data_IF_741598197693
#
_entry.id   IF_741598197693
#
_cell.length_a   1.000
_cell.length_b   1.000
_cell.length_c   1.000
_cell.angle_alpha   90.00
_cell.angle_beta   90.00
_cell.angle_gamma   90.00
#
_symmetry.space_group_name_H-M   'P 1'
#
loop_
_entity.id
_entity.type
_entity.pdbx_description
1 polymer ?
#
# COMPACT_ATOMS: atom_id res chain seq x y z
N UNK A 1 32.06 -27.16 5.11
CA UNK A 1 31.91 -26.02 4.72
C UNK A 1 30.82 -25.41 5.37
N UNK A 2 31.30 -23.68 5.57
CA UNK A 2 30.57 -22.73 6.27
C UNK A 2 28.91 -22.81 5.57
N UNK A 3 28.29 -22.99 6.11
CA UNK A 3 26.44 -22.86 5.23
C UNK A 3 26.53 -21.73 5.04
N UNK A 4 27.18 -20.78 4.34
CA UNK A 4 26.38 -19.47 3.99
C UNK A 4 25.30 -19.23 2.99
N UNK A 5 24.92 -20.10 2.53
CA UNK A 5 23.43 -20.69 1.96
C UNK A 5 22.35 -20.09 3.04
N UNK A 6 22.57 -21.19 4.20
CA UNK A 6 21.62 -20.83 5.08
C UNK A 6 21.84 -19.38 5.98
N UNK A 7 22.46 -18.42 5.96
CA UNK A 7 22.79 -17.33 6.29
C UNK A 7 21.20 -16.42 5.65
N UNK A 8 21.40 -16.85 4.14
CA UNK A 8 20.59 -16.03 3.27
C UNK A 8 18.82 -16.70 3.37
N UNK A 9 19.04 -18.03 3.85
CA UNK A 9 17.51 -18.43 4.14
C UNK A 9 16.92 -17.70 5.23
N UNK A 10 17.64 -18.10 6.14
CA UNK A 10 17.16 -17.01 8.03
C UNK A 10 16.75 -15.88 7.82
N UNK A 11 17.78 -15.09 6.85
CA UNK A 11 17.42 -13.35 6.47
C UNK A 11 16.04 -13.30 5.71
N UNK A 12 16.19 -14.33 4.72
CA UNK A 12 14.71 -14.02 4.20
C UNK A 12 13.26 -14.68 4.11
N UNK A 13 13.59 -15.84 5.27
CA UNK A 13 12.27 -15.90 6.28
C UNK A 13 11.78 -15.04 7.01
N UNK A 14 13.07 -14.34 7.46
CA UNK A 14 12.56 -13.55 8.96
C UNK A 14 11.50 -12.39 7.92
N UNK A 15 12.61 -11.76 7.00
CA UNK A 15 11.96 -10.42 6.28
C UNK A 15 10.27 -10.73 5.53
N UNK A 16 10.34 -12.25 5.06
CA UNK A 16 9.10 -12.50 4.68
C UNK A 16 7.99 -12.57 5.62
N UNK A 17 8.29 -12.86 6.93
CA UNK A 17 7.60 -12.83 8.31
C UNK A 17 7.11 -11.56 8.92
N UNK A 18 8.12 -10.55 8.69
CA UNK A 18 8.02 -9.54 9.34
C UNK A 18 7.09 -8.50 7.66
N UNK A 19 7.35 -8.44 7.06
CA UNK A 19 6.53 -8.08 5.96
C UNK A 19 5.11 -8.53 5.64
N UNK A 20 4.67 -9.91 5.82
CA UNK A 20 3.31 -10.59 5.75
C UNK A 20 2.58 -9.88 7.24
N UNK A 21 3.67 -9.84 8.47
CA UNK A 21 2.87 -8.84 9.90
C UNK A 21 2.64 -7.58 9.61
N UNK A 22 3.26 -6.73 9.06
CA UNK A 22 2.54 -5.39 8.39
C UNK A 22 1.69 -5.73 7.51
N UNK A 23 1.69 -6.37 6.39
CA UNK A 23 -0.05 -6.76 5.82
C UNK A 23 -1.16 -7.11 6.49
N UNK A 24 -0.66 -8.34 7.96
CA UNK A 24 -1.80 -8.36 8.32
C UNK A 24 -2.35 -7.29 9.18
N UNK A 25 -1.60 -6.54 9.78
CA UNK A 25 -1.62 -5.47 10.59
C UNK A 25 -2.56 -4.75 9.74
N UNK A 26 -2.58 -4.08 8.14
CA UNK A 26 -3.49 -3.56 7.83
C UNK A 26 -4.62 -3.99 7.42
N UNK A 27 -4.84 -5.59 7.12
CA UNK A 27 -5.66 -6.15 6.98
C UNK A 27 -6.92 -5.74 7.64
N UNK A 28 -6.26 -6.22 9.40
CA UNK A 28 -6.88 -6.21 10.27
C UNK A 28 -7.44 -4.48 11.31
N UNK A 29 -6.25 -3.86 11.13
CA UNK A 29 -6.88 -2.28 11.90
C UNK A 29 -7.11 -1.42 10.59
N UNK A 30 -6.98 -1.17 9.60
CA UNK A 30 -7.25 -0.40 8.18
C UNK A 30 -8.74 -1.03 7.23
N UNK A 31 -8.41 -2.32 7.20
CA UNK A 31 -9.59 -2.93 6.27
C UNK A 31 -10.81 -3.57 7.00
N UNK A 32 -10.35 -3.79 8.30
CA UNK A 32 -10.91 -4.70 9.17
C UNK A 32 -11.73 -5.76 8.32
N UNK A 33 -10.82 -6.55 7.99
CA UNK A 33 -10.80 -7.80 7.20
C UNK A 33 -10.70 -8.95 7.75
N UNK A 34 -11.00 -9.97 8.53
CA UNK A 34 -11.21 -10.82 9.30
C UNK A 34 -10.47 -12.02 8.52
N UNK A 35 -11.03 -12.45 7.41
CA UNK A 35 -10.66 -13.18 6.76
C UNK A 35 -9.66 -13.31 6.39
N UNK A 36 -8.90 -12.05 5.28
CA UNK A 36 -7.55 -11.65 4.79
C UNK A 36 -6.41 -11.48 5.67
N UNK A 37 -7.11 -10.83 7.26
CA UNK A 37 -5.86 -10.90 8.49
C UNK A 37 -5.74 -12.35 8.73
N UNK A 38 -7.10 -13.30 8.64
CA UNK A 38 -6.02 -14.69 9.05
C UNK A 38 -5.71 -15.91 8.26
N UNK A 39 -6.03 -15.23 6.22
CA UNK A 39 -4.96 -15.79 5.37
C UNK A 39 -3.81 -15.40 5.16
N UNK A 40 -3.40 -13.88 5.63
CA UNK A 40 -1.67 -13.39 6.13
C UNK A 40 -1.45 -13.89 7.64
N UNK A 41 -2.04 -14.18 8.42
CA UNK A 41 -1.45 -15.35 9.73
C UNK A 41 -1.27 -16.83 9.28
N UNK A 42 -2.10 -17.22 8.41
CA UNK A 42 -1.73 -18.78 8.82
C UNK A 42 -0.27 -18.59 7.49
N UNK A 43 -0.23 -17.90 6.03
CA UNK A 43 0.99 -17.49 5.91
C UNK A 43 2.09 -17.64 6.16
N UNK A 44 1.90 -16.60 7.33
CA UNK A 44 3.10 -16.18 8.04
C UNK A 44 3.54 -17.18 8.76
N UNK A 45 2.81 -17.88 9.80
CA UNK A 45 3.32 -18.85 10.24
C UNK A 45 3.61 -20.37 9.80
N UNK A 46 2.76 -20.48 8.68
CA UNK A 46 3.80 -21.63 7.27
C UNK A 46 5.01 -21.16 7.52
N UNK A 47 5.51 -19.97 7.03
CA UNK A 47 6.67 -19.64 6.96
C UNK A 47 7.63 -19.39 7.88
N UNK A 48 7.04 -19.08 8.96
CA UNK A 48 7.95 -19.38 10.82
C UNK A 48 8.13 -20.70 10.71
N UNK A 49 7.25 -21.75 10.52
CA UNK A 49 7.26 -23.00 11.01
C UNK A 49 8.53 -23.98 9.94
N UNK A 50 8.87 -23.13 8.72
CA UNK A 50 10.34 -23.53 8.01
C UNK A 50 11.21 -23.00 8.63
N UNK A 51 10.85 -21.54 9.39
CA UNK A 51 12.54 -21.52 9.84
C UNK A 51 12.64 -22.12 11.21
N UNK A 52 11.73 -22.55 11.75
CA UNK A 52 11.57 -23.21 13.11
C UNK A 52 12.23 -25.06 12.94
N UNK A 53 11.98 -25.44 11.93
CA UNK A 53 12.03 -26.75 11.29
C UNK A 53 13.91 -26.55 10.72
N UNK A 54 14.08 -25.79 10.61
CA UNK A 54 16.11 -25.05 9.88
C UNK A 54 16.47 -24.81 11.59
N UNK A 55 15.84 -24.30 12.55
CA UNK A 55 16.45 -23.39 13.74
C UNK A 55 17.61 -23.37 14.19
N UNK A 56 17.84 -24.58 15.01
CA UNK A 56 18.98 -25.05 15.11
C UNK A 56 20.56 -25.07 14.24
N UNK A 57 20.59 -25.03 13.29
CA UNK A 57 21.44 -25.09 11.83
C UNK A 57 21.38 -23.56 11.40
N UNK A 58 20.00 -22.74 11.73
CA UNK A 58 20.20 -21.10 10.91
C UNK A 58 20.99 -20.43 12.05
N UNK A 59 20.58 -20.90 13.16
CA UNK A 59 21.52 -20.12 14.55
C UNK A 59 22.99 -20.15 14.81
N UNK A 60 23.14 -21.67 14.07
CA UNK A 60 24.39 -21.94 14.32
C UNK A 60 25.43 -20.95 13.25
N UNK A 61 24.78 -20.56 12.02
CA UNK A 61 25.34 -19.57 10.98
C UNK A 61 25.29 -18.04 11.59
N UNK A 62 24.62 -17.84 12.30
CA UNK A 62 24.26 -16.17 12.22
C UNK A 62 25.20 -15.34 13.07
N UNK A 63 25.85 -14.70 12.05
CA UNK A 63 27.20 -13.87 12.01
C UNK A 63 26.82 -12.16 11.77
N UNK A 64 25.90 -11.75 12.58
CA UNK A 64 25.53 -10.24 12.73
C UNK A 64 26.52 -9.23 12.71
N UNK A 65 27.47 -9.88 13.30
CA UNK A 65 28.76 -8.99 14.30
C UNK A 65 29.62 -8.60 13.03
N UNK A 66 29.94 -9.72 12.37
CA UNK A 66 31.24 -9.82 11.53
C UNK A 66 30.51 -9.26 9.81
N UNK A 67 29.20 -9.22 9.76
CA UNK A 67 28.56 -9.29 8.84
C UNK A 67 28.51 -7.61 7.88
N UNK A 68 28.88 -7.67 6.75
CA UNK A 68 29.48 -6.56 5.46
C UNK A 68 28.33 -5.60 5.57
N UNK A 69 28.66 -4.39 6.13
CA UNK A 69 27.39 -3.47 5.91
C UNK A 69 27.07 -2.86 6.74
N UNK A 70 27.42 -3.37 8.24
CA UNK A 70 27.06 -3.08 9.58
C UNK A 70 27.98 -1.95 9.89
N UNK A 71 29.04 -1.10 9.09
CA UNK A 71 29.41 0.06 9.43
C UNK A 71 28.91 1.06 8.25
N UNK A 72 27.43 0.89 8.41
CA UNK A 72 26.93 1.90 7.80
C UNK A 72 26.84 3.28 9.05
N UNK A 73 27.85 4.05 9.72
CA UNK A 73 27.32 4.73 10.21
C UNK A 73 27.78 6.18 9.03
N UNK A 74 26.25 6.64 8.91
CA UNK A 74 26.23 7.54 8.48
C UNK A 74 27.27 8.36 8.94
N UNK A 75 28.00 8.98 8.31
CA UNK A 75 29.17 9.87 9.08
C UNK A 75 28.28 11.49 9.28
N UNK A 76 27.33 11.24 10.54
CA UNK A 76 26.97 12.82 10.77
C UNK A 76 28.25 13.57 10.03
N UNK A 77 27.75 14.72 9.66
CA UNK A 77 28.84 15.58 9.28
C UNK A 77 29.06 16.01 10.76
N UNK A 78 30.65 15.88 10.90
CA UNK A 78 31.28 16.79 12.41
C UNK A 78 30.21 17.96 13.20
N UNK A 79 29.89 18.06 13.93
CA UNK A 79 28.91 19.11 14.29
C UNK A 79 30.05 20.21 14.62
N UNK A 80 30.12 21.43 13.38
CA UNK A 80 30.12 22.46 13.50
C UNK A 80 29.18 22.80 14.61
N UNK A 81 30.10 23.50 15.31
CA UNK A 81 29.27 24.83 16.57
C UNK A 81 28.93 26.07 15.93
N UNK A 82 27.49 25.26 15.05
CA UNK A 82 26.83 26.85 14.33
C UNK A 82 25.98 27.32 15.30
N UNK A 83 26.51 28.43 15.55
CA UNK A 83 25.84 29.69 16.98
C UNK A 83 24.25 29.85 16.34
N UNK A 84 23.65 30.25 17.51
CA UNK A 84 21.69 29.62 17.00
C UNK A 84 21.34 30.50 15.73
N UNK A 85 20.52 30.12 15.13
CA UNK A 85 20.42 31.21 13.69
C UNK A 85 19.71 32.49 14.29
N UNK A 86 19.88 33.58 13.88
CA UNK A 86 19.25 34.76 13.98
C UNK A 86 17.90 34.69 13.87
N UNK A 87 16.86 34.81 14.88
CA UNK A 87 15.49 35.22 15.10
C UNK A 87 14.60 36.13 14.57
N UNK A 88 14.78 35.82 13.02
CA UNK A 88 14.19 37.26 12.19
C UNK A 88 12.78 36.67 11.47
N UNK A 89 12.03 36.89 11.88
CA UNK A 89 10.05 37.27 11.71
C UNK A 89 9.91 37.37 10.08
N UNK A 90 9.37 36.59 9.95
CA UNK A 90 8.22 36.89 8.82
C UNK A 90 9.26 36.92 7.47
N UNK A 91 8.89 35.94 6.30
CA UNK A 91 8.28 36.07 5.47
C UNK A 91 7.76 34.49 4.99
N UNK A 92 6.49 34.37 5.15
CA UNK A 92 5.12 33.82 4.33
C UNK A 92 5.69 33.58 3.17
N UNK A 93 6.41 31.91 3.10
CA UNK A 93 6.73 31.65 1.95
C UNK A 93 5.70 30.50 1.77
N UNK A 94 4.69 30.84 1.22
CA UNK A 94 3.59 29.60 1.12
C UNK A 94 4.47 28.67 -0.25
N UNK A 95 4.83 27.68 0.63
CA UNK A 95 5.27 26.17 -0.19
C UNK A 95 5.67 25.37 0.96
N UNK A 96 4.49 25.24 1.63
CA UNK A 96 4.41 23.76 2.42
C UNK A 96 4.42 22.60 1.77
N UNK A 97 5.99 22.01 0.91
CA UNK A 97 6.02 21.00 0.55
C UNK A 97 5.87 19.70 1.49
N UNK A 98 4.87 19.47 1.52
CA UNK A 98 4.26 18.33 2.36
C UNK A 98 5.36 16.81 2.03
N UNK A 99 6.05 17.12 3.31
CA UNK A 99 7.15 15.80 3.26
C UNK A 99 5.90 14.53 3.46
N UNK A 100 5.65 13.80 2.02
CA UNK A 100 4.21 13.12 2.03
C UNK A 100 4.57 11.65 2.69
N UNK A 101 4.20 11.08 4.25
CA UNK A 101 3.98 10.14 4.63
C UNK A 101 3.61 9.15 3.31
N UNK A 102 4.42 8.10 3.48
CA UNK A 102 3.91 7.07 2.62
C UNK A 102 2.03 6.74 3.06
N UNK A 103 1.64 6.75 1.60
CA UNK A 103 0.29 6.63 1.94
C UNK A 103 0.22 4.84 2.22
N UNK A 104 -0.83 4.54 2.53
CA UNK A 104 -1.08 3.19 3.29
C UNK A 104 -1.27 2.14 1.71
N UNK A 105 -1.54 2.52 0.50
CA UNK A 105 -1.07 1.96 -0.82
C UNK A 105 0.06 1.67 -0.70
N UNK A 106 1.14 2.78 -0.84
CA UNK A 106 2.98 2.75 -1.24
C UNK A 106 3.30 1.94 0.39
N UNK A 107 2.99 1.83 1.58
CA UNK A 107 3.16 0.98 2.57
C UNK A 107 2.94 -0.42 2.39
N UNK A 108 1.64 -0.61 1.92
CA UNK A 108 0.86 -2.49 1.28
C UNK A 108 1.87 -2.64 0.15
N UNK A 109 2.54 -2.07 -1.19
CA UNK A 109 2.74 -2.30 -2.07
C UNK A 109 4.43 -2.72 -1.75
N UNK A 110 5.05 -1.99 -0.77
CA UNK A 110 6.86 -1.66 -0.71
C UNK A 110 6.72 -3.12 0.32
N UNK A 111 5.85 -3.40 1.26
CA UNK A 111 5.66 -4.94 1.69
C UNK A 111 5.85 -6.13 1.55
N UNK A 112 4.74 -5.47 0.17
CA UNK A 112 4.31 -6.94 -0.48
C UNK A 112 5.68 -7.50 -1.17
N UNK A 113 6.09 -6.24 -1.86
CA UNK A 113 7.41 -6.72 -2.74
C UNK A 113 8.51 -7.24 -1.82
N UNK A 114 8.84 -6.70 -0.82
CA UNK A 114 9.85 -7.02 -0.37
C UNK A 114 9.72 -8.41 -0.17
N UNK A 115 8.05 -9.13 0.97
CA UNK A 115 8.57 -10.32 0.92
C UNK A 115 8.07 -11.34 -0.30
N UNK A 116 7.71 -10.50 -1.58
CA UNK A 116 7.37 -11.45 -2.60
C UNK A 116 9.30 -11.61 -3.34
N UNK A 117 10.03 -10.71 -3.12
CA UNK A 117 11.31 -10.75 -3.62
C UNK A 117 12.16 -11.37 -2.61
N UNK A 118 11.97 -11.62 -1.17
CA UNK A 118 12.16 -12.67 -0.41
C UNK A 118 12.05 -13.91 -0.42
N UNK A 119 10.48 -14.53 -0.81
CA UNK A 119 10.15 -16.09 -1.48
C UNK A 119 10.90 -15.93 -2.72
N UNK A 120 11.02 -14.92 -3.58
CA UNK A 120 11.96 -15.48 -4.55
C UNK A 120 13.16 -16.23 -4.81
N UNK A 121 14.01 -15.77 -3.32
CA UNK A 121 15.17 -15.88 -3.78
C UNK A 121 14.88 -17.41 -2.10
N UNK A 122 14.41 -17.42 -1.62
CA UNK A 122 14.10 -18.88 -0.65
C UNK A 122 13.49 -19.69 -1.90
N UNK A 123 12.65 -19.48 -3.33
CA UNK A 123 12.32 -20.47 -4.02
C UNK A 123 13.88 -20.85 -4.75
N UNK A 124 14.37 -19.58 -5.21
CA UNK A 124 15.71 -20.18 -5.77
C UNK A 124 16.82 -20.81 -5.14
N UNK A 125 16.96 -20.53 -4.07
CA UNK A 125 17.82 -21.06 -2.73
C UNK A 125 17.46 -22.95 -2.73
N UNK A 126 16.09 -23.22 -2.97
CA UNK A 126 15.29 -24.39 -2.66
C UNK A 126 15.80 -25.35 -4.20
N UNK A 127 15.74 -24.93 -5.03
CA UNK A 127 16.58 -25.25 -6.10
C UNK A 127 18.06 -25.70 -6.21
N UNK A 128 18.84 -25.36 -5.29
CA UNK A 128 20.21 -26.11 -5.04
C UNK A 128 20.37 -27.63 -4.55
N UNK A 129 20.88 -28.41 -4.77
CA UNK A 129 21.07 -29.72 -4.00
C UNK A 129 21.78 -30.15 -2.84
N UNK A 130 21.79 -28.83 -2.10
CA UNK A 130 22.33 -28.88 -0.85
C UNK A 130 21.38 -28.72 -0.03
N UNK A 131 20.13 -28.09 -0.88
CA UNK A 131 19.42 -26.96 0.23
C UNK A 131 17.58 -27.92 -0.49
N UNK A 132 17.68 -28.50 -1.72
CA UNK A 132 16.69 -29.21 -1.98
C UNK A 132 15.97 -30.37 -1.18
N UNK A 133 16.70 -31.15 -0.15
CA UNK A 133 16.41 -31.49 1.10
C UNK A 133 15.74 -31.15 2.07
N UNK A 134 16.04 -29.80 2.14
CA UNK A 134 15.90 -29.16 3.60
C UNK A 134 14.11 -28.17 3.33
N UNK A 135 14.47 -27.42 1.84
CA UNK A 135 13.10 -26.66 0.94
C UNK A 135 12.18 -27.27 0.36
N UNK A 136 11.22 -26.50 -0.22
CA UNK A 136 10.66 -27.16 -0.91
C UNK A 136 10.06 -25.67 -1.85
N UNK A 137 10.95 -25.95 -2.92
CA UNK A 137 11.05 -24.55 -3.72
C UNK A 137 9.21 -24.61 -4.64
N UNK A 138 8.55 -25.34 -4.61
CA UNK A 138 7.18 -25.22 -5.07
C UNK A 138 6.49 -24.38 -4.12
N UNK A 139 6.29 -25.04 -2.38
CA UNK A 139 5.97 -24.21 -1.64
C UNK A 139 6.18 -22.52 -1.70
N UNK A 140 7.28 -22.48 -1.99
CA UNK A 140 7.74 -20.65 -1.80
C UNK A 140 7.14 -20.05 -3.02
N UNK A 141 7.26 -20.59 -4.38
CA UNK A 141 6.53 -20.24 -5.57
C UNK A 141 4.81 -19.93 -5.40
N UNK A 142 4.13 -21.08 -4.67
CA UNK A 142 2.86 -20.94 -4.46
C UNK A 142 2.62 -19.45 -3.80
N UNK A 143 3.50 -19.67 -2.55
CA UNK A 143 3.06 -18.61 -1.46
C UNK A 143 3.16 -17.25 -2.23
N UNK A 144 4.23 -17.16 -3.10
CA UNK A 144 4.43 -15.53 -3.82
C UNK A 144 3.65 -15.53 -4.70
N UNK A 145 2.86 -16.44 -5.67
CA UNK A 145 1.76 -16.18 -6.31
C UNK A 145 0.60 -15.58 -5.65
N UNK A 146 0.45 -16.79 -4.93
CA UNK A 146 -0.85 -16.35 -3.35
C UNK A 146 -0.84 -14.88 -3.10
N UNK A 147 0.58 -14.09 -3.16
CA UNK A 147 0.86 -12.94 -2.26
C UNK A 147 0.66 -12.03 -3.56
N UNK A 148 0.97 -11.77 -4.71
CA UNK A 148 0.33 -10.95 -5.89
C UNK A 148 -1.39 -10.68 -5.80
N UNK A 149 -1.92 -12.00 -5.45
CA UNK A 149 -3.47 -11.80 -5.73
C UNK A 149 -3.87 -10.84 -4.17
N UNK A 150 -3.05 -11.35 -3.44
CA UNK A 150 -3.33 -10.35 -1.73
C UNK A 150 -2.80 -9.28 -1.79
N UNK A 151 -1.89 -8.86 -2.66
CA UNK A 151 -1.72 -7.17 -2.89
C UNK A 151 -2.39 -6.69 -3.85
N UNK A 152 -3.09 -7.14 -4.91
CA UNK A 152 -4.10 -6.49 -5.63
C UNK A 152 -5.19 -5.96 -4.51
N UNK A 153 -5.68 -7.27 -4.43
CA UNK A 153 -6.76 -7.18 -3.26
C UNK A 153 -7.01 -6.31 -2.36
N UNK A 154 -5.66 -6.08 -1.37
CA UNK A 154 -5.32 -5.05 -0.64
C UNK A 154 -5.02 -3.82 -1.21
N UNK A 155 -4.38 -3.16 -2.41
CA UNK A 155 -4.41 -1.95 -2.85
C UNK A 155 -5.58 -1.67 -3.31
N UNK A 156 -6.40 -2.50 -4.39
CA UNK A 156 -7.64 -1.98 -4.67
C UNK A 156 -8.76 -1.32 -3.59
N UNK A 157 -8.96 -2.35 -2.50
CA UNK A 157 -9.76 -1.71 -1.32
C UNK A 157 -9.28 -0.20 -1.00
N UNK A 158 -7.94 -0.47 -0.59
CA UNK A 158 -7.28 1.00 0.29
C UNK A 158 -7.53 1.88 -0.59
N UNK A 159 -6.99 2.16 -2.43
CA UNK A 159 -7.81 2.92 -3.37
C UNK A 159 -8.96 3.18 -3.32
N UNK A 160 -9.96 1.94 -3.12
CA UNK A 160 -11.69 2.36 -3.34
C UNK A 160 -11.51 2.91 -1.75
N UNK A 161 -11.28 2.88 -0.67
CA UNK A 161 -11.71 3.58 0.65
C UNK A 161 -10.90 5.36 0.41
N UNK A 162 -10.02 5.46 -0.16
CA UNK A 162 -9.48 6.87 0.14
C UNK A 162 -10.87 7.88 -1.73
N UNK A 163 -10.99 6.98 -2.19
CA UNK A 163 -11.70 7.66 -2.82
C UNK A 163 -13.21 7.79 -2.36
N UNK A 164 -13.30 6.90 -1.67
CA UNK A 164 -14.71 6.86 -0.93
C UNK A 164 -14.90 8.55 0.11
N UNK A 165 -13.20 8.13 0.63
CA UNK A 165 -13.06 9.52 1.56
C UNK A 165 -13.61 10.61 0.90
N UNK A 166 -13.33 10.86 -0.32
CA UNK A 166 -13.27 12.04 -1.19
C UNK A 166 -14.67 11.92 -1.72
N UNK A 167 -15.21 11.37 -2.12
CA UNK A 167 -16.59 11.25 -2.24
C UNK A 167 -17.93 11.50 -1.08
N UNK A 168 -17.70 12.50 -0.38
CA UNK A 168 -17.66 13.05 0.96
C UNK A 168 -18.73 13.71 0.72
N UNK A 169 -20.09 13.84 0.44
CA UNK A 169 -20.86 14.59 0.15
C UNK A 169 -22.38 14.79 -0.42
N UNK A 170 -23.06 15.99 -1.04
CA UNK A 170 -24.07 15.22 -1.49
C UNK A 170 -24.23 14.51 -2.69
N UNK A 171 -24.50 13.38 -3.39
CA UNK A 171 -24.43 13.20 -4.46
C UNK A 171 -25.93 13.90 -5.14
N UNK A 172 -26.36 14.44 -6.34
CA UNK A 172 -27.54 15.34 -6.51
C UNK A 172 -28.03 15.12 -7.73
N UNK A 173 -29.25 13.94 -7.82
CA UNK A 173 -29.70 13.30 -9.50
C UNK A 173 -30.52 14.70 -10.15
N UNK A 174 -29.53 15.20 -11.02
CA UNK A 174 -30.78 16.66 -11.37
C UNK A 174 -31.43 15.65 -12.73
N UNK A 175 -32.74 15.37 -12.09
CA UNK A 175 -33.47 15.02 -13.19
C UNK A 175 -35.08 16.01 -13.81
N UNK A 176 -34.79 16.27 -15.28
CA UNK A 176 -35.34 17.14 -15.62
C UNK A 176 -37.08 16.99 -15.47
N UNK A 177 -37.68 15.20 -15.07
CA UNK A 177 -39.15 15.56 -15.06
C UNK A 177 -39.62 15.62 -13.84
N UNK A 178 -38.32 16.16 -12.47
CA UNK A 178 -38.45 16.24 -11.21
C UNK A 178 -38.39 17.67 -11.04
N UNK A 179 -37.37 18.72 -12.20
CA UNK A 179 -37.56 19.76 -11.82
C UNK A 179 -38.51 21.06 -11.95
N UNK A 180 -39.52 20.64 -13.19
CA UNK A 180 -41.31 20.54 -12.59
C UNK A 180 -40.91 22.17 -13.55
N UNK A 181 -39.87 22.47 -14.59
CA UNK A 181 -39.89 23.35 -15.50
C UNK A 181 -38.58 24.41 -14.95
N UNK A 182 -38.02 24.42 -13.84
CA UNK A 182 -36.98 24.65 -13.23
C UNK A 182 -35.72 24.74 -14.36
N UNK A 183 -34.85 25.41 -14.21
CA UNK A 183 -33.44 25.63 -15.27
C UNK A 183 -32.71 24.64 -14.59
N UNK A 184 -31.72 23.61 -15.68
CA UNK A 184 -30.94 22.32 -14.92
C UNK A 184 -30.21 23.22 -14.21
N UNK A 185 -29.30 24.16 -15.14
CA UNK A 185 -27.93 24.94 -14.63
C UNK A 185 -28.35 25.75 -13.28
N UNK A 186 -28.84 26.27 -13.43
CA UNK A 186 -29.46 27.42 -11.93
C UNK A 186 -29.68 26.22 -10.99
N UNK A 187 -30.28 25.10 -10.96
CA UNK A 187 -30.93 23.63 -9.73
C UNK A 187 -29.17 23.45 -9.53
N UNK A 188 -28.38 23.08 -10.36
CA UNK A 188 -27.61 22.72 -10.51
C UNK A 188 -26.12 23.38 -9.60
N UNK A 189 -26.25 25.15 -9.79
CA UNK A 189 -25.52 25.56 -9.31
C UNK A 189 -25.80 26.18 -8.07
N UNK A 190 -27.34 26.05 -7.49
CA UNK A 190 -27.39 26.23 -6.08
C UNK A 190 -26.93 25.04 -5.13
N UNK A 191 -27.65 23.46 -5.77
CA UNK A 191 -27.01 23.09 -4.90
C UNK A 191 -25.61 22.36 -5.46
N UNK A 192 -24.43 22.69 -5.79
CA UNK A 192 -23.06 23.06 -6.01
C UNK A 192 -23.12 23.88 -4.36
N UNK A 193 -23.31 25.13 -4.37
CA UNK A 193 -23.44 25.72 -3.36
C UNK A 193 -24.11 25.29 -2.11
N UNK A 194 -25.19 24.67 -2.23
CA UNK A 194 -25.50 24.14 -0.85
C UNK A 194 -24.60 22.67 -0.80
N UNK A 195 -23.28 22.39 -1.10
CA UNK A 195 -22.22 21.30 -0.82
C UNK A 195 -22.56 19.93 -1.60
N UNK A 196 -22.97 19.92 -2.52
CA UNK A 196 -23.04 18.83 -2.90
C UNK A 196 -21.88 18.73 -3.68
N UNK A 197 -21.30 17.35 -3.96
CA UNK A 197 -19.68 17.35 -4.66
C UNK A 197 -19.74 16.68 -6.07
N UNK A 198 -21.17 15.62 -6.08
CA UNK A 198 -21.47 14.92 -7.57
C UNK A 198 -22.65 15.50 -7.87
N UNK A 199 -22.85 15.41 -9.37
CA UNK A 199 -24.37 16.09 -10.22
C UNK A 199 -24.15 14.68 -10.92
N UNK A 200 -25.16 14.53 -11.07
CA UNK A 200 -25.70 14.06 -12.08
C UNK A 200 -26.83 13.94 -12.96
N UNK A 201 -26.47 14.52 -14.60
CA UNK A 201 -27.71 15.22 -15.21
C UNK A 201 -28.53 13.64 -15.46
N UNK A 202 -29.38 13.68 -15.27
CA UNK A 202 -30.47 12.53 -15.83
C UNK A 202 -31.80 13.10 -16.89
N UNK A 203 -31.95 13.00 -18.01
CA UNK A 203 -32.72 13.19 -18.69
C UNK A 203 -32.86 11.53 -19.78
N UNK A 204 -34.26 11.48 -19.46
CA UNK A 204 -35.20 9.90 -20.36
C UNK A 204 -35.59 10.73 -21.99
N UNK A 205 -35.78 12.21 -21.64
CA UNK A 205 -36.50 12.88 -22.81
C UNK A 205 -36.13 13.55 -23.97
N UNK A 206 -35.48 13.91 -23.77
CA UNK A 206 -34.29 14.70 -24.62
C UNK A 206 -33.46 13.80 -25.53
N UNK A 207 -33.40 13.95 -27.12
CA UNK A 207 -32.19 13.23 -27.60
C UNK A 207 -30.81 13.42 -27.27
N UNK A 208 -30.19 12.60 -27.36
CA UNK A 208 -28.29 12.65 -27.49
C UNK A 208 -27.58 14.24 -27.63
N UNK A 209 -28.47 14.43 -28.74
CA UNK A 209 -28.07 16.07 -29.62
C UNK A 209 -28.25 17.46 -28.63
N UNK A 210 -29.60 17.26 -27.99
CA UNK A 210 -29.90 18.10 -27.34
C UNK A 210 -29.88 17.98 -25.81
N UNK A 211 -29.13 16.85 -25.19
CA UNK A 211 -28.32 16.18 -23.88
C UNK A 211 -26.96 17.23 -23.68
N UNK A 212 -26.22 16.94 -24.74
CA UNK A 212 -25.02 17.44 -24.68
C UNK A 212 -24.79 18.48 -24.90
N UNK A 213 -24.87 19.77 -25.36
CA UNK A 213 -24.90 21.47 -24.87
C UNK A 213 -25.05 21.45 -23.72
N UNK A 214 -26.07 20.90 -22.82
CA UNK A 214 -26.33 20.98 -21.53
C UNK A 214 -25.41 20.31 -20.42
N UNK A 215 -25.00 19.30 -20.83
CA UNK A 215 -23.80 18.34 -20.21
C UNK A 215 -22.70 18.89 -20.32
N UNK A 216 -22.08 20.13 -21.05
CA UNK A 216 -21.28 20.74 -21.40
C UNK A 216 -20.97 21.87 -20.56
N UNK A 217 -22.24 22.52 -20.60
CA UNK A 217 -21.99 23.71 -19.60
C UNK A 217 -22.27 23.68 -18.03
N UNK A 218 -23.14 22.03 -18.03
CA UNK A 218 -22.52 21.86 -16.29
C UNK A 218 -21.38 21.04 -16.20
N UNK A 219 -20.61 21.07 -17.05
CA UNK A 219 -19.31 20.73 -16.57
C UNK A 219 -18.56 21.63 -16.49
N UNK A 220 -18.27 22.72 -16.75
CA UNK A 220 -18.24 24.89 -16.59
C UNK A 220 -18.52 24.76 -15.09
N UNK A 221 -19.29 24.92 -14.61
CA UNK A 221 -19.88 25.13 -13.27
C UNK A 221 -18.76 24.42 -11.94
#
# INVERSE_FOLDING_TARGET
>A
MPHQPLRIVDVNLNRSVEGLRVLEDVARFVLNDATLSQQLRSTRHSLAEVGESLGIILLEERDSEHDVGRENVIARPPSVIASPPPVIASRRRSNLNRQSYPDLVSLVGANANRVEESLRVLEELAKLDELSSKLDAARFEKVRFRLYSVEKEMVSRLTRQDKLKELTGLYVIVDRQVLGGRDELEVAREVIQGGAKVIQLRDKQRSMGELLPVAERLKEL
#
